data_IF_868643185940
#
_entry.id   IF_868643185940
#
_cell.length_a   1.000
_cell.length_b   1.000
_cell.length_c   1.000
_cell.angle_alpha   90.00
_cell.angle_beta   90.00
_cell.angle_gamma   90.00
#
_symmetry.space_group_name_H-M   'P 1'
#
loop_
_entity.id
_entity.type
_entity.pdbx_description
1 polymer ?
#
# COMPACT_ATOMS: atom_id res chain seq x y z
N UNK A 1 28.41 17.35 -2.05
CA UNK A 1 27.81 17.36 -0.54
C UNK A 1 26.15 16.58 -0.42
N UNK A 2 25.66 15.81 0.11
CA UNK A 2 24.87 14.78 0.04
C UNK A 2 23.48 15.85 0.32
N UNK A 3 22.30 16.19 -0.35
CA UNK A 3 21.28 16.55 -0.23
C UNK A 3 20.73 16.20 1.56
N UNK A 4 19.94 17.48 1.92
CA UNK A 4 19.45 16.77 3.46
C UNK A 4 18.72 16.30 2.79
N UNK A 5 18.18 14.92 4.24
CA UNK A 5 17.06 14.33 3.26
C UNK A 5 15.60 14.67 3.51
N UNK A 6 14.61 13.95 2.63
CA UNK A 6 13.57 15.30 2.86
C UNK A 6 12.53 14.27 3.79
N UNK A 7 11.95 15.74 4.66
CA UNK A 7 10.85 15.28 5.33
C UNK A 7 9.50 14.89 3.99
N UNK A 8 8.81 13.45 4.75
CA UNK A 8 7.30 13.05 3.79
C UNK A 8 6.53 12.78 5.26
N UNK A 9 5.25 12.62 4.69
CA UNK A 9 4.35 12.25 5.61
C UNK A 9 3.43 11.32 4.51
N UNK A 10 3.76 9.99 5.57
CA UNK A 10 2.83 8.49 5.08
C UNK A 10 1.80 8.61 5.74
N UNK A 11 0.45 8.38 5.07
CA UNK A 11 -0.78 8.32 5.81
C UNK A 11 -1.32 7.33 5.39
N UNK A 12 -1.54 6.32 5.95
CA UNK A 12 -2.53 5.06 5.88
C UNK A 12 -4.16 5.54 5.20
N UNK A 13 -4.49 4.96 4.04
CA UNK A 13 -5.38 5.38 3.55
C UNK A 13 -6.38 4.14 3.90
N UNK A 14 -5.64 2.61 4.03
CA UNK A 14 -6.66 1.74 4.49
C UNK A 14 -5.98 0.61 4.91
N UNK A 15 -5.66 -0.05 6.04
CA UNK A 15 -4.94 -1.42 7.02
C UNK A 15 -5.63 -2.63 6.65
N UNK A 16 -6.73 -2.31 6.17
CA UNK A 16 -7.30 -4.12 6.27
C UNK A 16 -7.40 -5.17 5.22
N UNK A 17 -7.63 -6.15 5.21
CA UNK A 17 -7.79 -7.38 4.12
C UNK A 17 -8.18 -6.57 3.17
N UNK A 18 -8.16 -7.84 2.13
CA UNK A 18 -9.18 -7.61 0.35
C UNK A 18 -10.83 -7.60 0.89
N UNK A 19 -11.38 -8.05 1.84
CA UNK A 19 -12.78 -7.80 2.38
C UNK A 19 -13.16 -6.74 2.71
N UNK A 20 -11.69 -5.83 3.80
CA UNK A 20 -12.30 -5.23 4.69
C UNK A 20 -12.99 -5.58 5.93
N UNK A 21 -12.67 -4.53 6.77
CA UNK A 21 -13.30 -4.62 8.39
C UNK A 21 -14.42 -3.56 8.30
N UNK A 22 -15.36 -3.69 9.06
CA UNK A 22 -16.58 -4.69 8.78
C UNK A 22 -16.55 -5.48 7.74
N UNK A 23 -16.39 -6.96 8.21
CA UNK A 23 -16.89 -8.11 6.27
C UNK A 23 -18.09 -8.04 6.51
N UNK A 24 -18.81 -8.39 5.04
CA UNK A 24 -20.29 -7.60 4.98
C UNK A 24 -20.91 -9.62 5.37
N UNK A 25 -21.50 -8.93 6.24
CA UNK A 25 -22.31 -10.52 6.93
C UNK A 25 -21.54 -10.50 8.54
N UNK A 26 -20.27 -10.54 8.40
CA UNK A 26 -20.18 -11.20 9.88
C UNK A 26 -20.72 -10.07 11.21
N UNK A 27 -20.68 -10.98 12.18
CA UNK A 27 -21.48 -10.55 13.43
C UNK A 27 -20.30 -10.56 14.83
N UNK A 28 -19.02 -11.06 14.12
CA UNK A 28 -18.02 -11.08 15.16
C UNK A 28 -17.55 -10.08 16.29
N UNK A 29 -16.62 -10.17 17.27
CA UNK A 29 -16.52 -9.21 17.90
C UNK A 29 -15.50 -8.24 17.75
N UNK A 30 -15.07 -7.67 16.48
CA UNK A 30 -13.87 -7.34 15.51
C UNK A 30 -15.14 -6.57 14.50
N UNK A 31 -16.04 -7.12 13.98
CA UNK A 31 -16.78 -7.02 13.15
C UNK A 31 -18.15 -5.60 13.55
N UNK A 32 -18.18 -6.12 14.69
CA UNK A 32 -19.40 -5.30 15.74
C UNK A 32 -18.25 -3.86 16.92
N UNK A 33 -17.38 -3.93 16.98
CA UNK A 33 -16.51 -3.48 17.53
C UNK A 33 -16.96 -1.50 17.13
N UNK A 34 -16.64 -1.21 18.69
CA UNK A 34 -17.27 0.65 18.55
C UNK A 34 -15.97 1.03 18.50
N UNK A 35 -14.73 0.54 18.17
CA UNK A 35 -13.25 1.23 18.02
C UNK A 35 -13.08 1.32 16.82
N UNK A 36 -12.68 2.83 16.64
CA UNK A 36 -13.10 3.13 15.31
C UNK A 36 -11.69 2.59 14.41
N UNK A 37 -10.43 1.92 15.33
CA UNK A 37 -8.75 1.45 14.43
C UNK A 37 -9.84 -0.10 14.04
N UNK A 38 -10.99 -0.79 14.36
CA UNK A 38 -11.38 -2.15 13.65
C UNK A 38 -11.91 -2.04 12.51
N UNK A 39 -12.45 -0.71 11.88
CA UNK A 39 -13.10 -0.04 11.10
C UNK A 39 -11.65 -0.16 9.58
N UNK A 40 -11.53 -0.56 9.11
CA UNK A 40 -10.57 -0.77 7.92
C UNK A 40 -10.82 -1.28 6.34
N UNK A 41 -10.18 0.29 5.94
CA UNK A 41 -10.88 0.10 4.42
C UNK A 41 -9.55 -0.81 4.00
N UNK A 42 -9.35 -1.15 2.21
CA UNK A 42 -8.87 -1.83 1.85
C UNK A 42 -7.40 -1.68 1.92
N UNK A 43 -5.93 -2.18 1.48
CA UNK A 43 -5.10 -1.52 2.18
C UNK A 43 -4.48 -0.18 0.91
N UNK A 44 -4.27 0.75 1.67
CA UNK A 44 -3.27 2.20 0.59
C UNK A 44 -2.40 2.95 1.41
N UNK A 45 -2.11 3.64 0.94
CA UNK A 45 -0.67 4.41 1.76
C UNK A 45 -0.63 5.19 0.85
N UNK A 46 -0.80 6.77 1.46
CA UNK A 46 -0.63 8.16 1.00
C UNK A 46 0.77 8.15 0.94
N UNK A 47 1.87 9.24 0.62
CA UNK A 47 3.11 9.85 0.80
C UNK A 47 3.00 11.26 0.31
N UNK A 48 3.39 12.17 0.90
CA UNK A 48 3.14 13.31 0.74
C UNK A 48 4.30 14.08 1.14
N UNK A 49 5.28 15.10 0.41
CA UNK A 49 6.24 15.77 0.50
C UNK A 49 5.62 17.31 -0.65
N UNK A 50 6.47 18.04 0.63
CA UNK A 50 6.05 19.39 -0.55
C UNK A 50 4.56 20.00 -1.08
N UNK A 51 4.44 19.72 -2.50
CA UNK A 51 3.10 19.51 -3.16
C UNK A 51 2.90 18.47 -3.90
N UNK A 52 3.84 17.40 -3.64
CA UNK A 52 3.62 15.59 -4.20
C UNK A 52 2.83 15.04 -3.46
N UNK A 53 2.15 13.77 -3.95
CA UNK A 53 1.50 12.96 -3.77
C UNK A 53 1.68 12.02 -4.40
N UNK A 54 2.13 11.06 -3.67
CA UNK A 54 2.36 9.50 -4.35
C UNK A 54 1.28 8.35 -3.59
N UNK A 55 0.77 7.38 -4.38
CA UNK A 55 0.03 6.47 -3.73
C UNK A 55 0.58 5.26 -4.09
N UNK A 56 0.64 4.43 -2.58
CA UNK A 56 0.71 3.19 -3.56
C UNK A 56 -0.55 2.10 -3.23
N UNK A 57 -1.13 1.58 -4.60
CA UNK A 57 -2.70 1.03 -4.66
C UNK A 57 -3.43 2.10 -4.06
N UNK A 58 -4.67 1.59 -5.41
CA UNK A 58 -5.94 2.28 -5.42
C UNK A 58 -6.77 1.38 -5.65
N UNK A 59 -7.33 0.72 -4.30
CA UNK A 59 -8.49 -0.56 -4.25
C UNK A 59 -9.58 -0.09 -4.43
N UNK A 60 -10.87 -0.76 -4.48
CA UNK A 60 -12.28 -0.51 -4.44
C UNK A 60 -12.39 1.11 -3.45
N UNK A 61 -11.84 0.91 -2.47
CA UNK A 61 -12.51 1.85 -1.40
C UNK A 61 -11.87 3.41 -1.62
N UNK A 62 -10.77 3.25 -2.90
CA UNK A 62 -9.93 5.01 -2.84
C UNK A 62 -10.75 6.34 -3.22
N UNK A 63 -11.84 5.92 -3.46
CA UNK A 63 -12.79 7.18 -3.47
C UNK A 63 -13.27 7.70 -1.94
N UNK A 64 -12.90 6.52 -1.53
CA UNK A 64 -13.90 7.12 0.12
C UNK A 64 -12.58 7.54 0.71
N UNK A 65 -11.39 6.83 0.77
CA UNK A 65 -9.85 7.18 1.16
C UNK A 65 -9.58 8.80 0.72
N UNK A 66 -9.59 9.45 -0.78
CA UNK A 66 -9.15 10.40 -1.50
C UNK A 66 -10.28 11.11 -0.76
N UNK A 67 -11.21 11.19 -0.82
CA UNK A 67 -12.39 12.16 0.21
C UNK A 67 -12.27 12.37 1.43
N UNK A 68 -11.85 11.46 2.36
CA UNK A 68 -11.64 11.38 4.01
C UNK A 68 -10.64 12.01 4.07
N UNK A 69 -9.57 12.68 3.26
CA UNK A 69 -8.13 12.76 3.43
C UNK A 69 -7.83 14.09 2.51
N UNK A 70 -8.58 14.36 2.00
CA UNK A 70 -8.61 15.54 0.83
C UNK A 70 -7.39 15.83 -0.16
N UNK A 71 -7.65 14.52 -0.69
CA UNK A 71 -6.60 14.09 -1.82
C UNK A 71 -6.86 15.41 -2.95
N UNK A 72 -6.14 16.30 -3.37
CA UNK A 72 -6.79 17.24 -4.55
C UNK A 72 -5.28 17.03 -5.41
N UNK A 73 -4.78 16.17 -5.63
CA UNK A 73 -3.75 16.30 -6.34
C UNK A 73 -2.79 14.47 -6.36
N UNK A 74 -2.79 13.94 -7.34
CA UNK A 74 -1.32 12.49 -7.30
C UNK A 74 -0.87 12.94 -8.57
N UNK A 75 0.49 12.75 -8.37
CA UNK A 75 1.99 12.41 -8.63
C UNK A 75 2.57 11.37 -8.98
N UNK A 76 1.83 10.63 -9.20
CA UNK A 76 2.21 9.09 -8.87
C UNK A 76 1.12 7.75 -7.90
N UNK A 77 0.99 6.81 -9.04
CA UNK A 77 0.53 5.73 -8.34
C UNK A 77 1.14 4.68 -8.35
N UNK A 78 2.07 3.68 -7.84
CA UNK A 78 2.93 2.62 -7.67
C UNK A 78 1.82 1.02 -7.31
N UNK A 79 1.22 0.29 -7.95
CA UNK A 79 1.18 -1.12 -7.62
C UNK A 79 1.73 -2.14 -7.27
N UNK A 80 1.31 -2.39 -6.25
CA UNK A 80 2.13 -3.79 -5.73
C UNK A 80 1.91 -5.06 -6.22
N UNK A 81 0.66 -5.85 -6.56
CA UNK A 81 0.03 -6.56 -7.72
C UNK A 81 -1.28 -5.88 -7.92
N UNK A 82 -1.88 -7.41 -8.60
CA UNK A 82 -2.70 -7.03 -9.91
C UNK A 82 -3.94 -7.60 -9.01
N UNK A 83 -4.46 -7.41 -7.69
CA UNK A 83 -5.66 -8.31 -6.87
C UNK A 83 -6.97 -7.11 -6.99
N UNK A 84 -7.67 -7.53 -6.56
CA UNK A 84 -9.03 -6.49 -6.64
C UNK A 84 -8.75 -5.29 -5.75
N UNK A 85 -8.85 -5.80 -4.67
CA UNK A 85 -8.71 -4.93 -3.33
C UNK A 85 -7.23 -3.35 -3.63
N UNK A 86 -6.12 -3.51 -4.64
CA UNK A 86 -5.34 -3.09 -5.10
C UNK A 86 -5.76 -1.94 -6.06
N UNK A 87 -6.47 -2.60 -6.75
CA UNK A 87 -6.28 -1.68 -8.19
C UNK A 87 -7.58 -1.40 -8.92
N UNK A 88 -9.01 -1.92 -8.07
CA UNK A 88 -10.24 -1.64 -8.64
C UNK A 88 -10.66 -0.22 -8.93
N UNK A 89 -9.73 0.60 -8.07
CA UNK A 89 -10.36 2.26 -7.52
C UNK A 89 -9.52 2.78 -8.39
N UNK A 90 -8.59 2.18 -9.61
CA UNK A 90 -7.88 2.88 -10.96
C UNK A 90 -9.00 3.93 -11.66
N UNK A 91 -10.22 3.90 -11.90
CA UNK A 91 -10.84 4.80 -12.58
C UNK A 91 -11.46 5.84 -11.64
N UNK A 92 -11.16 5.96 -10.18
CA UNK A 92 -11.19 7.09 -9.48
C UNK A 92 -10.22 8.23 -9.90
N UNK A 93 -9.29 7.66 -10.39
CA UNK A 93 -8.18 9.16 -10.82
C UNK A 93 -8.32 10.22 -11.61
N UNK A 94 -10.03 9.83 -12.83
CA UNK A 94 -10.62 10.55 -13.61
C UNK A 94 -10.36 11.79 -13.14
N UNK A 95 -11.20 11.81 -12.13
CA UNK A 95 -11.07 13.47 -11.16
C UNK A 95 -10.42 14.34 -10.79
N UNK A 96 -8.89 13.69 -10.71
CA UNK A 96 -7.57 14.44 -10.23
C UNK A 96 -7.38 14.84 -11.93
N UNK A 97 -7.09 13.58 -12.70
CA UNK A 97 -6.97 14.63 -14.27
C UNK A 97 -8.08 15.76 -15.17
N UNK A 98 -9.40 16.20 -14.31
CA UNK A 98 -9.59 17.60 -14.82
C UNK A 98 -8.97 18.32 -13.59
N UNK A 99 -8.51 18.43 -12.36
CA UNK A 99 -8.33 19.65 -12.13
C UNK A 99 -6.95 20.02 -12.21
N UNK A 100 -6.00 18.15 -12.34
CA UNK A 100 -4.49 18.76 -12.99
C UNK A 100 -4.23 19.08 -13.96
N UNK A 101 -4.78 18.34 -15.26
CA UNK A 101 -5.24 18.40 -16.68
C UNK A 101 -3.81 18.30 -17.12
N UNK A 102 -2.75 16.66 -16.38
CA UNK A 102 -2.13 16.06 -16.75
C UNK A 102 -2.33 14.69 -16.89
N UNK A 103 -1.56 13.72 -17.33
CA UNK A 103 -1.70 12.07 -17.14
C UNK A 103 -1.05 12.17 -16.06
N UNK A 104 -1.41 11.07 -15.31
CA UNK A 104 -1.25 10.45 -14.10
C UNK A 104 -0.39 9.34 -14.08
N UNK A 105 1.01 9.25 -13.59
CA UNK A 105 1.77 8.02 -14.08
C UNK A 105 1.46 6.81 -13.03
N UNK A 106 1.26 5.57 -14.01
CA UNK A 106 1.22 4.44 -13.03
C UNK A 106 2.05 3.38 -13.09
N UNK A 107 3.08 3.20 -11.98
CA UNK A 107 3.75 2.01 -12.44
C UNK A 107 3.26 0.92 -11.20
N UNK A 108 3.87 -0.10 -12.36
CA UNK A 108 3.45 -1.90 -12.24
C UNK A 108 4.44 -2.44 -12.63
N UNK A 109 4.65 -3.34 -12.08
CA UNK A 109 6.11 -5.00 -12.81
C UNK A 109 5.03 -5.10 -14.09
N UNK A 110 5.84 -6.15 -14.90
CA UNK A 110 5.44 -6.69 -16.26
C UNK A 110 3.51 -7.11 -16.46
N UNK A 111 3.41 -8.02 -15.55
CA UNK A 111 2.87 -8.87 -15.26
C UNK A 111 1.63 -7.92 -14.20
N UNK A 112 1.60 -7.38 -13.53
CA UNK A 112 0.49 -6.71 -13.02
C UNK A 112 0.00 -4.96 -14.10
N UNK A 113 0.75 -4.84 -14.93
CA UNK A 113 0.31 -3.95 -15.64
C UNK A 113 -0.43 -4.46 -16.84
N UNK A 114 -0.17 -5.64 -17.18
CA UNK A 114 -0.63 -6.65 -18.35
C UNK A 114 -2.31 -6.66 -17.71
N UNK A 115 -2.34 -7.27 -16.91
CA UNK A 115 -3.69 -7.19 -15.88
C UNK A 115 -4.29 -6.11 -15.82
N UNK A 116 -4.14 -5.06 -15.73
CA UNK A 116 -4.57 -3.53 -15.17
C UNK A 116 -5.03 -3.41 -17.05
N UNK A 117 -4.40 -3.23 -17.88
CA UNK A 117 -4.58 -3.25 -19.19
C UNK A 117 -5.76 -3.96 -19.66
N UNK A 118 -5.99 -5.21 -19.27
CA UNK A 118 -6.67 -6.61 -19.45
C UNK A 118 -8.56 -6.00 -18.67
N UNK A 119 -8.25 -5.57 -17.72
CA UNK A 119 -9.26 -4.98 -16.65
C UNK A 119 -10.10 -4.03 -17.07
N UNK A 120 -8.76 -3.09 -17.56
CA UNK A 120 -9.25 -1.66 -17.59
C UNK A 120 -9.32 -1.23 -19.30
N UNK A 121 -9.78 -2.50 -19.89
CA UNK A 121 -9.16 -2.38 -21.61
C UNK A 121 -10.04 -0.96 -21.97
N UNK A 122 -10.91 -0.22 -21.74
CA UNK A 122 -10.98 0.62 -22.52
C UNK A 122 -10.55 2.39 -21.77
N UNK A 123 -9.77 2.15 -21.28
CA UNK A 123 -9.01 3.02 -20.41
C UNK A 123 -7.67 3.27 -21.79
N UNK A 124 -6.97 2.20 -21.83
CA UNK A 124 -6.36 2.03 -23.17
C UNK A 124 -6.78 1.96 -24.57
N UNK A 125 -8.00 2.54 -25.04
CA UNK A 125 -8.19 2.28 -26.03
C UNK A 125 -8.31 3.47 -26.90
N UNK A 126 -6.97 3.05 -28.32
CA UNK A 126 -6.77 4.30 -28.99
C UNK A 126 -8.09 4.58 -29.94
N UNK A 127 -8.90 5.56 -29.52
CA UNK A 127 -9.96 5.90 -30.77
C UNK A 127 -10.66 6.82 -29.64
N UNK A 128 -11.97 7.55 -30.37
CA UNK A 128 -12.84 8.78 -29.93
C UNK A 128 -13.50 7.67 -28.95
N UNK A 129 -13.73 8.53 -27.54
CA UNK A 129 -14.99 7.63 -26.69
C UNK A 129 -16.32 8.83 -26.29
N UNK A 130 -17.44 8.43 -26.43
CA UNK A 130 -18.04 9.81 -25.80
C UNK A 130 -18.20 9.69 -24.54
N UNK A 131 -17.90 8.72 -23.60
CA UNK A 131 -17.33 9.23 -22.50
C UNK A 131 -15.76 9.53 -21.79
N UNK A 132 -15.64 9.94 -20.24
CA UNK A 132 -14.23 10.53 -20.11
C UNK A 132 -13.95 9.21 -19.47
N UNK A 133 -12.61 8.94 -19.28
CA UNK A 133 -11.55 7.63 -19.23
C UNK A 133 -10.59 8.68 -18.34
N UNK A 134 -10.00 7.70 -17.17
CA UNK A 134 -8.66 8.32 -16.89
C UNK A 134 -7.68 8.50 -17.67
N UNK A 135 -6.79 9.45 -17.82
CA UNK A 135 -5.90 9.82 -18.86
C UNK A 135 -4.50 9.69 -17.66
N UNK A 136 -4.29 8.00 -17.97
CA UNK A 136 -2.82 7.83 -17.11
C UNK A 136 -1.52 7.34 -18.03
N UNK A 137 -0.27 7.61 -17.54
CA UNK A 137 0.89 7.10 -18.42
C UNK A 137 1.34 5.50 -17.55
N UNK A 138 1.21 5.00 -18.56
CA UNK A 138 1.38 3.66 -17.49
C UNK A 138 3.36 3.50 -17.86
N UNK A 139 3.92 3.02 -16.70
CA UNK A 139 5.38 2.68 -17.05
C UNK A 139 5.58 1.34 -16.27
N UNK A 140 6.01 0.47 -16.71
CA UNK A 140 6.27 -0.77 -16.30
C UNK A 140 7.94 -0.34 -15.56
N UNK A 141 8.13 -0.79 -14.20
CA UNK A 141 9.67 -0.88 -13.66
C UNK A 141 10.26 -2.70 -14.04
N UNK A 142 11.08 -2.60 -14.09
CA UNK A 142 11.76 -3.71 -14.13
C UNK A 142 12.98 -3.77 -13.28
N UNK A 143 12.82 -3.56 -11.58
CA UNK A 143 13.38 -4.03 -10.68
C UNK A 143 14.15 -2.34 -10.26
N UNK A 144 14.22 -1.21 -11.53
CA UNK A 144 15.49 -0.42 -11.17
C UNK A 144 14.03 0.85 -9.79
N UNK A 145 14.93 1.76 -9.44
CA UNK A 145 14.29 2.67 -8.84
C UNK A 145 13.25 3.49 -9.74
N UNK A 146 12.39 3.79 -9.07
CA UNK A 146 11.71 4.86 -9.98
C UNK A 146 11.49 6.12 -9.18
N UNK A 147 11.90 7.08 -9.83
CA UNK A 147 12.11 8.51 -9.22
C UNK A 147 10.96 9.20 -9.64
N UNK A 148 10.15 9.81 -8.67
CA UNK A 148 9.08 10.88 -8.41
C UNK A 148 10.03 11.99 -7.91
N UNK A 149 10.19 13.11 -8.65
CA UNK A 149 10.53 14.34 -7.84
C UNK A 149 11.71 14.36 -6.98
N UNK A 150 12.60 13.94 -7.24
CA UNK A 150 13.68 13.26 -6.06
C UNK A 150 13.88 12.47 -5.04
N UNK A 151 12.83 12.05 -4.94
CA UNK A 151 12.46 10.38 -4.11
C UNK A 151 12.52 9.72 -5.02
N UNK A 152 13.26 8.27 -4.40
CA UNK A 152 13.87 6.96 -5.18
C UNK A 152 12.48 6.34 -4.19
N UNK A 153 11.58 5.44 -5.37
CA UNK A 153 10.90 4.29 -4.57
C UNK A 153 12.00 3.40 -4.69
N UNK A 154 12.41 2.14 -4.71
CA UNK A 154 12.50 0.75 -4.51
C UNK A 154 11.51 -0.41 -4.45
N UNK A 155 11.06 -0.54 -5.76
CA UNK A 155 10.60 -2.05 -5.81
C UNK A 155 11.47 -3.77 -5.22
N UNK A 156 10.48 -3.81 -4.04
CA UNK A 156 11.37 -5.00 -3.21
C UNK A 156 10.11 -6.20 -3.69
N UNK A 157 10.66 -7.00 -4.60
CA UNK A 157 9.88 -8.49 -4.57
C UNK A 157 9.60 -9.27 -3.30
N UNK A 158 8.84 -9.35 -3.43
CA UNK A 158 7.90 -10.49 -2.19
C UNK A 158 7.03 -11.44 -2.73
N UNK A 159 7.02 -12.73 -2.02
CA UNK A 159 5.85 -14.07 -2.87
C UNK A 159 5.23 -14.04 -2.12
N UNK A 160 3.65 -14.01 -3.04
CA UNK A 160 2.40 -13.54 -2.69
C UNK A 160 1.96 -15.18 -2.74
N UNK A 161 2.06 -16.21 -1.88
CA UNK A 161 1.54 -17.70 -2.46
C UNK A 161 1.88 -18.03 -3.58
N UNK A 162 1.86 -18.09 -4.83
CA UNK A 162 2.65 -18.77 -5.81
C UNK A 162 2.87 -17.47 -6.94
N UNK A 163 2.09 -16.54 -6.53
CA UNK A 163 2.52 -15.17 -7.24
C UNK A 163 3.57 -14.48 -6.85
N UNK A 164 3.35 -13.36 -7.72
CA UNK A 164 4.71 -12.11 -7.09
C UNK A 164 3.57 -10.57 -6.66
N UNK A 165 4.87 -10.35 -5.23
CA UNK A 165 4.40 -8.89 -4.99
C UNK A 165 5.53 -8.22 -4.98
N UNK A 166 4.88 -6.74 -4.76
CA UNK A 166 6.15 -5.74 -4.93
C UNK A 166 5.81 -5.02 -3.54
N UNK A 167 6.90 -4.60 -2.80
CA UNK A 167 6.90 -3.61 -1.80
C UNK A 167 7.36 -2.61 -1.94
N UNK A 168 7.36 -1.64 -1.45
CA UNK A 168 8.38 -0.64 -1.94
C UNK A 168 9.29 0.39 -0.41
N UNK A 169 10.43 0.58 -0.80
CA UNK A 169 11.43 1.16 0.08
C UNK A 169 11.59 2.64 -0.98
N UNK A 170 11.46 3.85 0.34
CA UNK A 170 12.11 4.89 0.20
C UNK A 170 12.64 5.59 1.29
N UNK A 171 13.63 5.91 0.85
CA UNK A 171 15.07 6.42 2.25
C UNK A 171 15.05 5.52 2.84
N UNK A 172 14.65 5.71 4.46
CA UNK A 172 14.57 4.73 5.26
C UNK A 172 13.42 3.85 5.98
N UNK A 173 12.37 3.81 5.00
CA UNK A 173 11.03 3.39 5.02
C UNK A 173 10.87 2.61 3.93
N UNK A 174 9.89 1.23 4.63
CA UNK A 174 9.61 0.45 3.46
C UNK A 174 8.07 0.17 4.01
N UNK A 175 7.36 0.01 2.48
CA UNK A 175 5.78 -0.24 2.88
C UNK A 175 6.00 -1.69 2.25
N UNK A 176 5.07 -2.91 2.89
CA UNK A 176 5.22 -4.21 2.23
C UNK A 176 3.95 -5.08 2.73
N UNK A 177 2.96 -4.67 1.97
CA UNK A 177 1.72 -5.58 2.05
C UNK A 177 1.36 -6.90 1.20
N UNK A 178 0.47 -7.97 1.45
CA UNK A 178 0.46 -8.97 0.92
C UNK A 178 1.64 -10.11 0.55
N UNK A 179 2.19 -10.27 1.56
CA UNK A 179 3.34 -11.54 1.35
C UNK A 179 3.02 -13.05 2.47
N UNK A 180 3.86 -13.87 1.83
CA UNK A 180 3.91 -15.25 2.12
C UNK A 180 5.14 -15.35 2.83
N UNK A 181 6.34 -15.11 1.77
CA UNK A 181 7.74 -14.98 1.65
C UNK A 181 8.56 -13.91 1.26
N UNK A 182 9.40 -13.38 2.07
CA UNK A 182 10.41 -12.28 1.68
C UNK A 182 11.74 -12.65 1.36
N UNK A 183 11.95 -12.99 -0.20
CA UNK A 183 13.23 -13.54 -0.75
C UNK A 183 15.01 -12.51 0.08
N UNK A 184 16.14 -13.82 0.29
CA UNK A 184 16.95 -13.42 0.49
C UNK A 184 17.48 -12.05 0.18
N UNK A 185 17.45 -11.89 -0.94
CA UNK A 185 17.49 -10.68 -1.93
C UNK A 185 16.74 -9.60 -1.48
N UNK A 186 16.08 -9.68 -1.84
CA UNK A 186 14.60 -8.73 -0.95
C UNK A 186 14.99 -7.98 0.76
N UNK A 187 15.42 -9.57 1.15
CA UNK A 187 15.75 -9.16 3.02
C UNK A 187 17.03 -8.21 2.68
N UNK A 188 18.27 -8.51 2.24
CA UNK A 188 18.98 -7.11 2.27
C UNK A 188 18.52 -5.67 1.45
N UNK A 189 17.47 -5.37 0.71
CA UNK A 189 17.20 -4.21 0.19
C UNK A 189 16.44 -3.73 1.84
N UNK A 190 16.06 -4.55 2.40
CA UNK A 190 15.08 -3.93 3.66
C UNK A 190 16.00 -3.87 5.23
N UNK A 191 17.29 -3.61 4.92
CA UNK A 191 18.64 -3.43 6.13
C UNK A 191 18.48 -1.90 6.44
N UNK A 192 18.47 -1.57 7.92
CA UNK A 192 18.74 -0.18 8.14
C UNK A 192 17.59 0.85 8.15
N UNK A 193 16.28 -0.13 8.15
CA UNK A 193 15.03 0.56 7.95
C UNK A 193 15.17 1.10 9.66
N UNK A 194 14.25 2.64 9.51
CA UNK A 194 13.31 3.37 10.12
C UNK A 194 11.89 2.95 10.59
N UNK A 195 11.77 2.80 9.65
CA UNK A 195 10.15 2.19 9.54
C UNK A 195 9.45 0.94 8.90
N UNK A 196 9.10 -0.05 9.08
CA UNK A 196 8.75 -0.75 8.22
C UNK A 196 6.88 -1.06 8.58
N UNK A 197 6.07 -1.05 7.19
CA UNK A 197 5.19 -1.53 7.44
C UNK A 197 5.07 -3.07 6.93
N UNK A 198 4.38 -3.67 6.87
CA UNK A 198 4.52 -5.17 7.12
C UNK A 198 3.39 -5.96 7.48
N UNK A 199 2.31 -6.91 6.26
CA UNK A 199 1.83 -7.82 5.97
C UNK A 199 1.45 -8.51 7.59
N UNK A 200 0.55 -8.53 8.11
CA UNK A 200 0.32 -9.76 9.10
C UNK A 200 -1.25 -9.83 9.25
N UNK A 201 -1.57 -10.73 8.58
CA UNK A 201 -3.02 -10.86 7.99
C UNK A 201 -4.01 -11.33 9.77
N UNK A 202 -3.53 -12.18 10.54
CA UNK A 202 -4.04 -12.70 11.59
C UNK A 202 -3.18 -13.83 12.07
N UNK A 203 -3.13 -14.42 13.09
CA UNK A 203 -2.95 -15.23 13.63
C UNK A 203 -2.51 -16.91 13.23
N UNK A 204 -3.91 -17.46 12.48
CA UNK A 204 -4.28 -18.00 12.33
C UNK A 204 -3.27 -18.29 10.80
N UNK A 205 -2.08 -19.29 10.07
CA UNK A 205 -1.94 -19.38 9.06
C UNK A 205 -2.94 -19.08 7.38
N UNK A 206 -2.26 -18.38 6.65
CA UNK A 206 -2.75 -18.39 5.51
C UNK A 206 -1.66 -18.47 4.03
N UNK A 207 -2.34 -19.53 2.90
CA UNK A 207 -1.20 -19.78 2.11
C UNK A 207 -0.60 -18.69 1.27
N UNK A 208 -1.43 -17.28 1.47
CA UNK A 208 -0.79 -16.17 0.30
C UNK A 208 0.11 -15.28 1.63
N UNK A 209 -0.15 -14.89 2.92
CA UNK A 209 -0.44 -13.86 3.85
C UNK A 209 0.81 -14.76 4.71
N UNK A 210 1.12 -13.60 5.62
CA UNK A 210 1.94 -13.81 6.71
C UNK A 210 1.57 -13.58 8.01
N UNK A 211 1.45 -14.14 9.34
CA UNK A 211 0.97 -14.49 10.28
C UNK A 211 1.74 -13.47 11.22
N UNK A 212 0.58 -13.03 12.27
CA UNK A 212 1.69 -11.97 13.34
C UNK A 212 3.12 -12.53 13.27
N UNK A 213 3.01 -14.02 13.93
CA UNK A 213 3.94 -14.75 14.09
C UNK A 213 5.27 -14.81 13.04
N UNK A 214 4.52 -15.06 12.04
CA UNK A 214 5.64 -15.07 11.02
C UNK A 214 6.46 -13.45 10.80
N UNK A 215 5.58 -12.25 10.71
CA UNK A 215 5.97 -10.75 10.52
C UNK A 215 6.99 -10.63 11.61
N UNK A 216 6.48 -10.77 13.27
CA UNK A 216 7.78 -10.84 14.31
C UNK A 216 8.63 -11.65 14.04
N UNK A 217 9.02 -12.40 13.33
CA UNK A 217 10.08 -12.87 13.03
C UNK A 217 11.03 -12.35 12.08
N UNK A 218 10.40 -11.78 11.10
CA UNK A 218 11.12 -10.54 10.03
C UNK A 218 10.88 -9.34 10.75
N UNK A 219 10.30 -8.77 11.80
CA UNK A 219 10.85 -7.56 12.81
C UNK A 219 12.15 -7.89 13.15
N UNK A 220 12.19 -8.86 13.88
CA UNK A 220 13.33 -9.49 14.76
C UNK A 220 14.71 -9.50 14.16
N UNK A 221 14.49 -10.43 12.84
CA UNK A 221 15.91 -9.89 11.81
C UNK A 221 16.25 -8.83 11.51
N UNK A 222 15.41 -7.92 10.96
CA UNK A 222 15.25 -6.18 10.15
C UNK A 222 15.77 -5.46 11.44
N UNK A 223 15.27 -5.65 12.29
CA UNK A 223 15.40 -4.54 13.67
C UNK A 223 15.22 -3.30 13.07
N UNK A 224 14.21 -2.86 12.45
CA UNK A 224 13.81 -1.81 12.16
C UNK A 224 13.55 -0.82 13.55
N UNK A 225 13.66 0.70 13.30
CA UNK A 225 13.03 1.73 14.67
C UNK A 225 11.34 1.18 15.05
N UNK A 226 10.68 1.07 13.94
CA UNK A 226 9.77 0.83 14.52
C UNK A 226 8.59 0.28 13.05
N UNK A 227 7.74 -0.61 13.33
CA UNK A 227 7.11 -1.09 12.87
C UNK A 227 5.84 -1.29 12.58
N UNK A 228 4.83 -1.20 11.66
CA UNK A 228 3.43 -0.91 11.45
C UNK A 228 2.90 -1.96 11.07
N UNK A 229 1.92 -2.96 11.75
CA UNK A 229 1.48 -4.41 10.70
C UNK A 229 0.12 -3.65 10.15
N UNK A 230 0.01 -3.95 8.86
CA UNK A 230 -1.10 -3.84 8.13
C UNK A 230 -1.71 -5.12 7.24
N UNK A 231 -2.41 -5.00 6.37
CA UNK A 231 -3.61 -6.12 5.74
C UNK A 231 -4.28 -6.67 6.75
N UNK A 232 -4.69 -6.07 7.80
CA UNK A 232 -5.28 -6.70 9.15
C UNK A 232 -6.82 -7.54 8.77
N UNK A 233 -7.17 -8.40 9.00
CA UNK A 233 -8.18 -9.14 8.90
C UNK A 233 -9.12 -8.86 10.58
N UNK A 234 -10.28 -9.35 10.37
CA UNK A 234 -11.11 -9.30 11.44
C UNK A 234 -10.72 -10.40 12.84
N UNK A 235 -9.92 -10.93 12.77
CA UNK A 235 -9.59 -12.21 13.55
C UNK A 235 -8.83 -11.39 14.63
N UNK A 236 -7.92 -10.02 14.32
CA UNK A 236 -7.54 -8.86 14.97
C UNK A 236 -8.22 -7.95 15.61
N UNK A 237 -8.61 -7.78 16.84
CA UNK A 237 -9.20 -6.97 17.85
C UNK A 237 -8.23 -5.68 18.30
N UNK A 238 -8.45 -4.59 18.02
CA UNK A 238 -7.11 -3.70 18.04
C UNK A 238 -6.37 -3.39 19.13
N UNK A 239 -7.14 -2.91 19.91
CA UNK A 239 -6.40 -2.79 21.31
C UNK A 239 -6.10 -4.07 21.91
N UNK A 240 -7.07 -5.01 21.44
CA UNK A 240 -6.45 -6.09 22.32
C UNK A 240 -5.39 -7.02 21.80
N UNK A 241 -5.10 -6.93 20.18
CA UNK A 241 -3.60 -7.26 19.47
C UNK A 241 -2.40 -7.00 20.17
N UNK A 242 -2.90 -5.19 20.15
CA UNK A 242 -2.21 -4.05 20.30
C UNK A 242 -0.92 -4.34 21.73
N UNK A 243 -1.86 -4.87 22.82
CA UNK A 243 -1.43 -5.23 23.96
C UNK A 243 -0.20 -6.23 23.91
N UNK A 244 -0.10 -7.61 22.55
CA UNK A 244 0.55 -8.53 22.57
C UNK A 244 1.81 -8.31 22.08
N UNK A 245 1.45 -7.51 21.09
CA UNK A 245 2.99 -6.83 20.37
C UNK A 245 3.89 -6.85 21.26
N UNK A 246 5.55 -7.04 20.81
CA UNK A 246 6.64 -5.83 21.68
C UNK A 246 6.79 -4.59 21.30
N UNK A 247 7.32 -3.93 22.10
CA UNK A 247 8.00 -2.33 21.86
C UNK A 247 7.98 -2.24 20.66
N UNK A 248 7.41 -0.79 19.70
CA UNK A 248 7.91 -0.59 18.55
C UNK A 248 7.26 -1.42 17.59
N UNK A 249 6.44 -1.84 17.92
CA UNK A 249 5.54 -2.38 16.64
C UNK A 249 4.07 -2.35 17.12
N UNK A 250 3.28 -1.59 16.08
CA UNK A 250 2.18 -1.56 16.45
C UNK A 250 1.36 -2.05 15.24
N UNK A 251 -0.10 -1.88 15.68
CA UNK A 251 -0.97 -2.58 14.48
C UNK A 251 -1.25 -1.28 13.71
N UNK A 252 -1.23 -0.76 12.35
CA UNK A 252 -1.68 0.09 12.03
C UNK A 252 -3.39 0.27 11.88
N UNK A 253 -3.77 1.77 11.51
CA UNK A 253 -5.20 2.04 11.30
C UNK A 253 -5.28 3.09 10.29
N UNK A 254 -6.54 2.86 9.79
CA UNK A 254 -6.66 3.95 9.16
C UNK A 254 -6.96 5.50 9.43
N UNK A 255 -6.02 6.49 8.61
CA UNK A 255 -5.71 7.75 8.89
C UNK A 255 -4.79 7.83 10.18
N UNK A 256 -3.84 6.94 10.07
CA UNK A 256 -2.68 6.93 10.72
C UNK A 256 -1.28 7.83 9.90
N UNK A 257 -1.07 8.77 10.38
CA UNK A 257 0.15 9.79 9.99
C UNK A 257 1.36 9.70 11.06
N UNK A 258 2.74 9.13 9.50
CA UNK A 258 3.73 9.54 10.37
C UNK A 258 4.96 10.21 9.68
N UNK A 259 5.60 11.16 10.34
CA UNK A 259 6.92 11.42 9.57
C UNK A 259 7.89 10.58 9.63
N UNK A 260 8.41 10.99 7.83
CA UNK A 260 9.46 10.01 7.49
C UNK A 260 10.43 10.12 6.80
N UNK A 261 11.69 9.81 6.39
CA UNK A 261 12.58 10.66 5.75
C UNK A 261 13.08 10.09 4.47
N UNK A 262 13.55 10.38 3.86
CA UNK A 262 13.90 9.89 2.50
C UNK A 262 14.98 10.78 1.31
#
# INVERSE_FOLDING_TARGET
>A
MAEAPRSLTLTVLGSGTSVGVPTIGCGCKVCTSTDPRDTRLRPSVCIRWDQRVVLIDTGPDFRQQALTHRLERLDAVLYTHPHADHILGLDDLRPFNYRQREPIPIHASPFTMEVIRRIFSYIFHDGPTESSRPKIEPRVFDGTPILVDGIEFIPIPVKHGSGECHGYRFGRTAYLTDHSEIPEESMALLEGLDVLFLDALRYKPHPTHSTVDQSLKTVARLKPKTTYFTHISHDLLHARAQELLPENVYLAYDGLQIAVEA
#
